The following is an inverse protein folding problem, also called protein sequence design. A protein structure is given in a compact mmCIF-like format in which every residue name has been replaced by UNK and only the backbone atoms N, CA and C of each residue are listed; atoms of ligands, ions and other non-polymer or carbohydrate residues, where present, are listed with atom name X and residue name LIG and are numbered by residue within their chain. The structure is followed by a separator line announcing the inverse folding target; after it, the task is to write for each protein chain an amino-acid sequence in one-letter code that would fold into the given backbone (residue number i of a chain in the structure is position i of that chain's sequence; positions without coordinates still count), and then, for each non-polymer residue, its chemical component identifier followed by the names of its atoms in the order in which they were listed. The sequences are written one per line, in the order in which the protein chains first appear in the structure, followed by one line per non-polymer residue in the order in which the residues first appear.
data_IF_529694593493
#
_entry.id   IF_529694593493
#
_cell.length_a   1.000
_cell.length_b   1.000
_cell.length_c   1.000
_cell.angle_alpha   90.00
_cell.angle_beta   90.00
_cell.angle_gamma   90.00
#
_symmetry.space_group_name_H-M   'P 1'
#
loop_
_entity.id
_entity.type
_entity.pdbx_description
1 polymer ?
#
# COMPACT_ATOMS: atom_id res chain seq x y z
N UNK A 1 23.58 -8.42 19.38
CA UNK A 1 23.37 -7.40 18.34
C UNK A 1 21.92 -7.50 19.24
N UNK A 2 21.11 -5.63 18.81
CA UNK A 2 19.61 -5.34 19.51
C UNK A 2 18.70 -6.02 18.73
N UNK A 3 17.81 -6.92 19.25
CA UNK A 3 16.81 -7.13 18.59
C UNK A 3 15.61 -6.21 18.40
N UNK A 4 15.82 -4.93 18.88
CA UNK A 4 14.70 -3.45 18.20
C UNK A 4 15.57 -3.41 16.70
N UNK A 5 16.65 -3.77 16.08
CA UNK A 5 17.87 -3.44 15.00
C UNK A 5 17.47 -4.42 13.81
N UNK A 6 16.67 -5.57 14.45
CA UNK A 6 16.19 -6.92 13.03
C UNK A 6 15.37 -6.31 12.43
N UNK A 7 14.60 -5.78 12.44
CA UNK A 7 13.11 -5.76 11.88
C UNK A 7 13.89 -4.07 10.61
N UNK A 8 14.30 -3.54 11.23
CA UNK A 8 15.09 -2.56 10.02
C UNK A 8 16.32 -3.57 8.91
N UNK A 9 16.78 -4.12 9.56
CA UNK A 9 17.65 -5.05 8.63
C UNK A 9 16.95 -5.60 7.90
N UNK A 10 15.58 -6.25 8.00
CA UNK A 10 14.69 -7.00 6.95
C UNK A 10 13.93 -5.88 6.31
N UNK A 11 13.57 -4.80 6.87
CA UNK A 11 13.01 -4.04 5.70
C UNK A 11 13.90 -2.87 4.58
N UNK A 12 15.49 -2.88 4.69
CA UNK A 12 16.18 -2.62 3.72
C UNK A 12 16.30 -3.63 2.50
N UNK A 13 16.62 -4.90 3.24
CA UNK A 13 16.41 -6.05 2.49
C UNK A 13 15.54 -6.22 1.98
N UNK A 14 14.41 -5.54 2.30
CA UNK A 14 13.51 -6.00 0.90
C UNK A 14 12.92 -4.89 0.32
N UNK A 15 13.24 -3.81 0.44
CA UNK A 15 13.48 -2.52 -0.09
C UNK A 15 14.46 -2.60 -1.38
N UNK A 16 16.14 -3.55 -0.96
CA UNK A 16 16.57 -3.68 -1.94
C UNK A 16 16.72 -4.40 -2.87
N UNK A 17 15.99 -5.51 -2.38
CA UNK A 17 15.49 -7.11 -3.42
C UNK A 17 14.13 -6.04 -4.29
N UNK A 18 13.07 -5.06 -4.13
CA UNK A 18 12.40 -4.96 -4.68
C UNK A 18 13.19 -3.94 -5.24
N UNK A 19 13.92 -3.42 -5.47
CA UNK A 19 15.06 -2.65 -6.77
C UNK A 19 15.48 -3.82 -7.49
N UNK A 20 15.92 -4.55 -7.33
CA UNK A 20 16.84 -6.02 -7.97
C UNK A 20 15.72 -7.04 -8.48
N UNK A 21 14.16 -6.55 -8.72
CA UNK A 21 13.33 -6.96 -9.57
C UNK A 21 12.77 -8.39 -8.83
N UNK A 22 13.28 -8.57 -8.05
CA UNK A 22 13.10 -9.82 -6.48
C UNK A 22 11.49 -9.91 -6.20
N UNK A 23 10.37 -9.86 -7.14
CA UNK A 23 8.76 -9.51 -6.16
C UNK A 23 9.13 -10.61 -4.84
N UNK A 24 9.27 -12.29 -5.01
CA UNK A 24 8.97 -12.82 -4.38
C UNK A 24 10.10 -12.87 -2.42
N UNK A 25 11.37 -12.53 -2.90
CA UNK A 25 11.93 -12.08 -2.09
C UNK A 25 11.84 -10.93 -1.09
N UNK A 26 11.70 -9.80 -2.12
CA UNK A 26 11.05 -8.76 -1.15
C UNK A 26 9.71 -8.59 -0.30
N UNK A 27 9.21 -9.27 -0.81
CA UNK A 27 7.58 -9.82 0.11
C UNK A 27 7.65 -10.60 1.24
N UNK A 28 8.76 -11.61 1.34
CA UNK A 28 9.35 -12.49 2.29
C UNK A 28 10.04 -11.28 3.49
N UNK A 29 10.51 -10.59 2.74
CA UNK A 29 11.72 -9.53 3.64
C UNK A 29 10.48 -8.84 4.34
N UNK A 30 9.61 -8.08 3.70
CA UNK A 30 8.79 -7.19 4.42
C UNK A 30 7.58 -7.57 5.33
N UNK A 31 7.48 -9.36 5.13
CA UNK A 31 6.22 -10.35 6.13
C UNK A 31 7.67 -10.14 7.05
N UNK A 32 8.87 -10.65 6.85
CA UNK A 32 9.36 -11.02 7.92
C UNK A 32 9.91 -9.71 9.06
N UNK A 33 9.89 -8.58 8.10
CA UNK A 33 10.01 -6.84 9.16
C UNK A 33 8.62 -6.74 9.70
N UNK A 34 7.72 -6.94 9.40
CA UNK A 34 5.78 -6.51 10.10
C UNK A 34 6.00 -7.60 10.90
N UNK A 35 6.40 -8.76 11.16
CA UNK A 35 6.28 -10.06 12.48
C UNK A 35 6.78 -9.71 12.91
N UNK A 36 7.79 -9.93 13.06
CA UNK A 36 9.17 -9.10 14.13
C UNK A 36 8.63 -7.59 15.07
N UNK A 37 8.51 -6.89 14.23
CA UNK A 37 7.91 -5.55 14.84
C UNK A 37 6.42 -5.42 15.48
N UNK A 38 5.07 -6.37 14.92
CA UNK A 38 4.40 -6.40 15.79
C UNK A 38 4.69 -7.69 17.43
N UNK A 39 5.67 -8.78 16.73
CA UNK A 39 5.98 -9.69 18.06
C UNK A 39 6.81 -8.75 19.56
N UNK A 40 7.41 -7.42 18.67
CA UNK A 40 8.06 -7.04 19.43
C UNK A 40 7.36 -5.71 20.27
N UNK A 41 6.10 -5.36 20.34
CA UNK A 41 5.23 -4.14 20.68
C UNK A 41 5.49 -3.07 19.85
N UNK A 42 6.35 -3.00 18.95
CA UNK A 42 6.79 -1.86 18.02
C UNK A 42 5.49 -1.68 16.88
N UNK A 43 4.34 -1.20 17.00
CA UNK A 43 4.04 -0.47 16.28
C UNK A 43 3.71 0.23 15.45
N UNK A 44 4.77 1.18 15.17
CA UNK A 44 4.78 2.36 14.58
C UNK A 44 5.75 1.77 13.69
N UNK A 45 6.77 0.88 13.97
CA UNK A 45 8.27 0.02 12.93
C UNK A 45 7.05 -0.80 12.14
N UNK A 46 6.04 -1.59 12.65
CA UNK A 46 5.04 -2.63 11.86
C UNK A 46 4.19 -1.93 10.82
N UNK A 47 3.22 -0.54 11.40
CA UNK A 47 2.95 0.03 10.20
C UNK A 47 3.61 0.72 9.55
N UNK A 48 5.20 1.33 9.91
CA UNK A 48 6.05 1.84 8.71
C UNK A 48 6.10 0.65 7.78
N UNK A 49 6.72 -0.43 8.37
CA UNK A 49 6.62 -1.57 7.30
C UNK A 49 6.07 -1.61 6.49
N UNK A 50 4.89 -1.94 6.68
CA UNK A 50 3.00 -2.21 5.98
C UNK A 50 3.21 -1.18 5.25
N UNK A 51 2.93 -0.40 5.51
CA UNK A 51 2.99 0.99 4.27
C UNK A 51 3.84 0.79 3.39
N UNK A 52 5.58 0.76 3.30
CA UNK A 52 6.61 0.58 2.23
C UNK A 52 6.03 -0.98 1.73
N UNK A 53 5.60 -1.91 2.23
CA UNK A 53 5.00 -2.87 1.83
C UNK A 53 4.31 -2.77 0.58
N UNK A 54 3.08 -2.01 0.72
CA UNK A 54 1.91 -1.48 0.06
C UNK A 54 2.21 -0.70 -1.17
N UNK A 55 3.36 0.19 -0.85
CA UNK A 55 3.85 0.94 -1.65
C UNK A 55 5.13 0.22 -3.39
N UNK A 56 5.74 -0.86 -2.35
CA UNK A 56 6.48 -2.34 -2.79
C UNK A 56 5.45 -2.66 -4.40
N UNK A 57 3.98 -3.18 -3.30
CA UNK A 57 3.12 -4.07 -4.11
C UNK A 57 2.33 -2.58 -5.37
N UNK A 58 2.48 -1.76 -4.73
CA UNK A 58 1.71 -0.50 -6.23
C UNK A 58 3.36 -0.57 -7.30
N UNK A 59 4.24 -0.71 -6.61
CA UNK A 59 5.24 0.08 -7.64
C UNK A 59 5.38 -1.53 -8.67
N UNK A 60 4.99 -3.01 -8.19
CA UNK A 60 4.52 -4.15 -9.12
C UNK A 60 3.48 -3.95 -9.68
N UNK A 61 2.28 -3.19 -9.83
CA UNK A 61 1.30 -3.55 -10.52
C UNK A 61 0.00 -4.10 -9.41
N UNK A 62 -0.22 -4.61 -8.18
CA UNK A 62 -0.61 -5.07 -7.63
C UNK A 62 -1.17 -4.30 -6.16
N UNK A 63 -2.79 -3.64 -7.23
CA UNK A 63 -2.92 -2.31 -6.57
C UNK A 63 -4.45 -3.18 -5.40
N UNK A 64 -4.71 -4.41 -5.54
CA UNK A 64 -5.79 -4.87 -4.19
C UNK A 64 -4.79 -5.04 -3.24
N UNK A 65 -3.62 -6.00 -3.69
CA UNK A 65 -2.90 -6.35 -2.50
C UNK A 65 -2.21 -5.02 -1.64
N UNK A 66 -1.81 -4.40 -2.53
CA UNK A 66 -1.64 -3.15 -1.94
C UNK A 66 -2.16 -1.96 -1.19
N UNK A 67 -3.87 -2.22 -1.72
CA UNK A 67 -4.56 -1.35 -1.22
C UNK A 67 -5.09 -1.62 0.59
N UNK A 68 -5.29 -3.10 0.53
CA UNK A 68 -5.19 -3.65 1.90
C UNK A 68 -3.86 -3.79 2.81
N UNK A 69 -2.95 -3.47 2.45
CA UNK A 69 -1.72 -2.81 2.75
C UNK A 69 -1.69 -1.91 3.78
N UNK A 70 -2.03 -0.63 2.87
CA UNK A 70 -2.41 0.80 3.20
C UNK A 70 -3.45 0.46 4.46
N UNK A 71 -4.58 -0.04 4.19
CA UNK A 71 -5.69 -0.38 5.17
C UNK A 71 -5.34 -0.76 6.64
N UNK A 72 -4.40 -1.99 6.31
CA UNK A 72 -3.58 -2.61 7.71
C UNK A 72 -2.48 -0.80 8.50
N UNK A 73 -1.64 -0.88 7.47
CA UNK A 73 -1.40 0.79 7.65
C UNK A 73 -1.64 1.64 8.83
N UNK A 74 -2.82 2.47 8.07
CA UNK A 74 -3.75 3.30 8.55
C UNK A 74 -4.13 2.37 10.41
N UNK A 75 -4.75 1.61 10.05
CA UNK A 75 -5.41 0.68 11.79
C UNK A 75 -4.23 0.78 12.91
N UNK A 76 -3.37 0.14 12.04
CA UNK A 76 -1.83 0.35 13.15
C UNK A 76 -1.77 1.84 13.31
N UNK A 77 -1.59 2.86 12.53
CA UNK A 77 -1.42 4.38 12.71
C UNK A 77 -2.10 5.20 13.76
N UNK A 78 -3.59 4.47 13.14
CA UNK A 78 -4.31 4.87 14.07
C UNK A 78 -4.84 4.12 15.78
N UNK A 79 -4.19 2.93 15.91
CA UNK A 79 -3.92 2.47 17.45
C UNK A 79 -2.78 3.02 18.10
N UNK A 80 -1.63 3.51 17.26
CA UNK A 80 -0.32 4.29 17.35
C UNK A 80 -1.12 5.66 18.46
N UNK A 81 -1.81 6.12 17.19
CA UNK A 81 -2.47 7.83 17.87
C UNK A 81 -1.56 8.73 16.90
N UNK A 82 -1.27 8.27 16.05
CA UNK A 82 -0.40 9.13 14.85
C UNK A 82 -1.74 9.51 13.89
N UNK A 83 -2.66 10.40 14.11
CA UNK A 83 -3.74 10.94 13.48
C UNK A 83 -3.45 11.68 11.69
N UNK A 84 -2.61 12.32 12.45
CA UNK A 84 -2.01 13.19 10.94
C UNK A 84 -1.71 12.19 9.84
N UNK A 85 -0.84 11.39 10.13
CA UNK A 85 -0.33 9.96 9.35
C UNK A 85 -1.31 9.24 8.95
N UNK A 86 -2.57 9.24 9.11
CA UNK A 86 -3.67 8.87 9.05
C UNK A 86 -4.41 9.14 7.63
N UNK A 87 -4.21 11.08 8.00
CA UNK A 87 -5.44 11.36 7.33
C UNK A 87 -4.46 11.59 5.99
N UNK A 88 -3.05 11.52 6.18
CA UNK A 88 -2.22 11.44 4.90
C UNK A 88 -2.09 10.14 4.30
N UNK A 89 -2.30 9.34 4.56
CA UNK A 89 -2.89 7.83 4.09
C UNK A 89 -3.90 7.59 3.46
N UNK A 90 -4.82 8.62 4.12
CA UNK A 90 -6.63 8.10 3.56
C UNK A 90 -6.79 8.99 2.57
N UNK A 91 -6.29 10.43 2.28
CA UNK A 91 -6.09 11.39 1.34
C UNK A 91 -5.30 10.39 0.06
N UNK A 92 -4.36 9.85 0.44
CA UNK A 92 -3.53 9.42 -1.09
C UNK A 92 -4.21 7.86 -1.48
N UNK A 93 -4.74 7.12 -0.08
CA UNK A 93 -5.44 6.33 -1.17
C UNK A 93 -7.12 6.35 -1.65
N UNK A 94 -7.28 7.94 -1.19
CA UNK A 94 -7.81 7.85 -2.08
C UNK A 94 -7.92 8.64 -3.30
N UNK A 95 -6.72 9.29 -3.90
CA UNK A 95 -6.35 9.69 -4.82
C UNK A 95 -5.59 8.82 -5.57
N UNK A 96 -5.44 7.23 -5.39
CA UNK A 96 -4.89 5.96 -6.07
C UNK A 96 -6.08 5.42 -5.91
N UNK A 97 -6.82 5.14 -5.05
CA UNK A 97 -7.98 4.04 -5.75
C UNK A 97 -9.66 4.95 -5.47
N UNK A 98 -9.87 5.75 -5.88
CA UNK A 98 -11.48 6.89 -6.05
C UNK A 98 -12.53 6.32 -5.85
N UNK A 99 -13.22 6.58 -5.24
CA UNK A 99 -15.04 5.49 -4.74
C UNK A 99 -15.53 5.23 -6.00
N UNK A 100 -16.29 4.38 -6.38
CA UNK A 100 -17.11 4.29 -7.82
C UNK A 100 -17.94 5.15 -8.15
N UNK A 101 -18.22 6.09 -7.22
CA UNK A 101 -19.18 7.20 -7.14
C UNK A 101 -18.59 8.29 -7.54
N UNK A 102 -17.15 8.55 -7.75
CA UNK A 102 -16.79 9.61 -7.84
C UNK A 102 -16.90 10.37 -9.17
N UNK A 103 -17.47 11.84 -9.69
CA UNK A 103 -17.64 12.03 -10.39
C UNK A 103 -16.84 11.93 -11.41
N UNK A 104 -15.37 12.12 -11.30
CA UNK A 104 -14.74 11.49 -12.16
C UNK A 104 -14.57 10.19 -13.24
N UNK A 105 -15.15 9.20 -11.95
CA UNK A 105 -14.90 7.84 -12.58
C UNK A 105 -16.65 7.87 -13.65
N UNK A 106 -17.48 8.35 -13.43
CA UNK A 106 -18.89 8.59 -13.86
C UNK A 106 -18.33 9.60 -14.98
N UNK A 107 -17.41 10.63 -15.33
CA UNK A 107 -17.49 11.10 -16.74
C UNK A 107 -16.34 10.06 -17.59
N UNK A 108 -15.74 9.37 -17.00
CA UNK A 108 -14.67 8.40 -17.81
C UNK A 108 -16.16 7.65 -18.15
N UNK A 109 -16.78 6.77 -17.82
CA UNK A 109 -17.72 5.87 -17.61
C UNK A 109 -18.84 6.33 -19.18
N UNK A 110 -19.46 7.68 -18.99
CA UNK A 110 -20.15 8.35 -19.92
C UNK A 110 -19.27 8.78 -21.58
N UNK A 111 -17.75 8.92 -20.98
CA UNK A 111 -17.48 8.88 -22.24
C UNK A 111 -17.50 7.95 -23.46
N UNK A 112 -16.88 6.64 -22.69
CA UNK A 112 -16.30 5.32 -23.21
C UNK A 112 -18.22 4.87 -23.75
N UNK A 113 -19.54 4.97 -23.21
CA UNK A 113 -20.59 4.80 -23.69
C UNK A 113 -21.13 5.27 -24.39
N UNK A 114 -20.45 6.39 -25.05
CA UNK A 114 -20.93 7.54 -25.99
C UNK A 114 -20.10 6.86 -27.67
N UNK A 115 -18.50 6.56 -27.37
CA UNK A 115 -17.90 6.10 -28.41
C UNK A 115 -18.53 4.42 -28.72
N UNK A 116 -18.95 3.69 -27.51
CA UNK A 116 -19.82 2.22 -28.25
C UNK A 116 -21.11 2.86 -28.69
N UNK A 117 -21.63 3.48 -28.37
CA UNK A 117 -23.26 4.36 -29.30
C UNK A 117 -23.41 4.72 -30.77
N UNK A 118 -21.58 5.37 -30.92
CA UNK A 118 -21.39 6.04 -32.09
C UNK A 118 -21.13 4.68 -32.91
N UNK A 119 -20.42 4.07 -32.64
CA UNK A 119 -19.43 2.66 -33.55
C UNK A 119 -20.84 1.85 -34.04
N UNK A 120 -21.88 1.83 -33.17
CA UNK A 120 -23.04 0.97 -33.52
C UNK A 120 -24.43 1.78 -34.58
N UNK A 121 -23.88 2.80 -35.12
CA UNK A 121 -24.66 3.85 -35.90
C UNK A 121 -24.19 4.00 -37.43
N UNK A 122 -22.96 3.01 -37.28
CA UNK A 122 -22.14 3.25 -39.14
C UNK A 122 -22.41 1.98 -39.29
#
# INVERSE_FOLDING_TARGET
GNPNCVHFVRLIDAERESWKGSRTASTRFFEASIRVSGRSGLIHDQALATERFGECLLRQGDKISAKYKFEDAISLYSEWGARHKVELLEARLQTIWPPPDDPITQKIKRRQQRRRKNSKKA
#
